data_IF_108265808343
#
_entry.id   IF_108265808343
#
_cell.length_a   1.000
_cell.length_b   1.000
_cell.length_c   1.000
_cell.angle_alpha   90.00
_cell.angle_beta   90.00
_cell.angle_gamma   90.00
#
_symmetry.space_group_name_H-M   'P 1'
#
loop_
_entity.id
_entity.type
_entity.pdbx_description
1 polymer ?
#
# COMPACT_ATOMS: atom_id res chain seq x y z
N UNK A 1 -16.69 31.19 46.85
CA UNK A 1 -15.47 30.31 46.67
C UNK A 1 -16.11 29.21 45.44
N UNK A 2 -16.18 29.95 44.05
CA UNK A 2 -16.09 28.74 42.78
C UNK A 2 -15.09 27.83 43.04
N UNK A 3 -14.97 26.77 43.34
CA UNK A 3 -14.30 26.04 42.72
C UNK A 3 -14.39 25.00 41.50
N UNK A 4 -13.28 25.74 40.36
CA UNK A 4 -13.32 25.40 38.97
C UNK A 4 -12.70 23.97 39.17
N UNK A 5 -13.60 22.72 38.42
CA UNK A 5 -12.27 21.55 38.28
C UNK A 5 -12.27 21.52 36.54
N UNK A 6 -11.22 21.64 36.45
CA UNK A 6 -10.94 21.54 35.40
C UNK A 6 -10.20 19.92 34.25
N UNK A 7 -11.24 19.98 33.73
CA UNK A 7 -10.94 18.53 33.06
C UNK A 7 -9.65 18.26 32.10
N UNK A 8 -9.34 17.73 32.13
CA UNK A 8 -8.05 17.37 31.19
C UNK A 8 -8.61 15.91 30.50
N UNK A 9 -9.40 16.52 29.12
CA UNK A 9 -9.27 15.72 28.52
C UNK A 9 -7.98 15.02 28.16
N UNK A 10 -7.62 13.97 28.31
CA UNK A 10 -6.31 13.29 27.69
C UNK A 10 -6.81 12.72 26.74
N UNK A 11 -6.84 13.71 25.20
CA UNK A 11 -6.34 12.94 23.66
C UNK A 11 -5.52 11.95 23.78
N UNK A 12 -5.68 10.69 24.06
CA UNK A 12 -4.67 9.35 23.16
C UNK A 12 -4.86 9.78 22.30
N UNK A 13 -3.84 9.59 20.95
CA UNK A 13 -3.67 9.27 19.81
C UNK A 13 -4.12 7.64 19.66
N UNK A 14 -5.06 7.86 19.04
CA UNK A 14 -5.40 6.64 18.51
C UNK A 14 -4.22 6.34 17.39
N UNK A 15 -3.77 4.99 18.36
CA UNK A 15 -2.57 4.12 17.77
C UNK A 15 -3.56 3.49 16.62
N UNK A 16 -3.58 4.11 15.10
CA UNK A 16 -4.15 3.05 13.97
C UNK A 16 -3.23 1.68 14.26
N UNK A 17 -3.86 0.59 14.82
CA UNK A 17 -3.18 -0.35 14.29
C UNK A 17 -2.73 -0.95 13.01
N UNK A 18 -1.90 -0.41 12.29
CA UNK A 18 -1.05 -1.07 11.22
C UNK A 18 -1.27 -2.30 11.24
N UNK A 19 -1.70 -3.45 10.26
CA UNK A 19 -1.01 -4.47 9.73
C UNK A 19 -2.07 -5.65 10.75
N UNK A 20 -2.80 -5.65 11.20
CA UNK A 20 -3.29 -6.77 11.65
C UNK A 20 -4.02 -7.79 10.63
N UNK A 21 -3.82 -7.80 9.47
CA UNK A 21 -3.74 -9.10 8.50
C UNK A 21 -4.51 -10.21 9.37
N UNK A 22 -5.53 -10.35 9.08
CA UNK A 22 -5.90 -11.94 9.68
C UNK A 22 -5.80 -13.05 8.20
N UNK A 23 -5.51 -14.25 9.16
CA UNK A 23 -5.24 -15.19 8.41
C UNK A 23 -6.61 -15.93 8.21
N UNK A 24 -7.37 -16.37 7.00
CA UNK A 24 -8.07 -17.08 6.01
C UNK A 24 -7.71 -17.81 5.22
N UNK A 25 -8.15 -19.10 5.62
CA UNK A 25 -7.37 -20.31 4.93
C UNK A 25 -8.42 -20.03 3.29
N UNK A 26 -7.13 -20.17 2.57
CA UNK A 26 -7.66 -20.07 1.03
C UNK A 26 -7.93 -21.53 0.26
N UNK A 27 -8.59 -21.33 -0.48
CA UNK A 27 -8.81 -23.31 -1.11
C UNK A 27 -7.36 -23.37 -2.48
N UNK A 28 -7.02 -24.37 -2.66
CA UNK A 28 -5.90 -24.64 -3.77
C UNK A 28 -5.98 -23.83 -4.78
N UNK A 29 -6.75 -23.91 -5.40
CA UNK A 29 -6.91 -22.77 -6.70
C UNK A 29 -6.76 -21.28 -6.41
N UNK A 30 -7.24 -20.26 -5.34
CA UNK A 30 -6.44 -19.49 -5.06
C UNK A 30 -5.53 -19.08 -4.67
N UNK A 31 -4.76 -20.28 -3.95
CA UNK A 31 -3.44 -20.07 -3.78
C UNK A 31 -2.77 -20.30 -4.90
N UNK A 32 -2.71 -21.29 -5.52
CA UNK A 32 -1.86 -21.39 -6.48
C UNK A 32 -1.94 -20.22 -7.39
N UNK A 33 -2.61 -19.45 -7.44
CA UNK A 33 -3.03 -18.29 -8.43
C UNK A 33 -2.20 -17.36 -7.94
N UNK A 34 -2.51 -17.37 -6.57
CA UNK A 34 -1.51 -16.19 -5.57
C UNK A 34 -0.03 -16.58 -5.86
N UNK A 35 0.38 -17.74 -5.48
CA UNK A 35 1.31 -18.47 -5.49
C UNK A 35 2.27 -17.54 -6.80
N UNK A 36 1.74 -17.67 -8.20
CA UNK A 36 2.24 -17.61 -9.30
C UNK A 36 1.98 -16.13 -9.80
N UNK A 37 1.55 -15.56 -8.86
CA UNK A 37 1.29 -14.22 -8.92
C UNK A 37 2.22 -13.42 -8.42
N UNK A 38 2.64 -14.08 -7.43
CA UNK A 38 4.33 -13.70 -6.53
C UNK A 38 5.49 -14.26 -7.04
N UNK A 39 5.41 -15.17 -7.97
CA UNK A 39 6.31 -16.00 -8.68
C UNK A 39 7.20 -15.22 -9.73
N UNK A 40 5.86 -14.62 -10.39
CA UNK A 40 6.09 -13.89 -11.69
C UNK A 40 7.22 -12.75 -11.46
N UNK A 41 8.86 -12.69 -11.85
CA UNK A 41 9.66 -12.19 -12.11
C UNK A 41 10.09 -11.54 -13.58
N UNK A 42 8.57 -11.26 -14.25
CA UNK A 42 8.54 -10.92 -15.55
C UNK A 42 9.48 -9.00 -15.23
N UNK A 43 10.74 -8.76 -16.11
CA UNK A 43 10.71 -7.32 -15.87
C UNK A 43 9.99 -6.36 -16.14
N UNK A 44 9.51 -5.18 -15.88
CA UNK A 44 8.99 -4.52 -15.87
C UNK A 44 9.26 -3.93 -17.59
N UNK A 45 7.84 -3.89 -18.23
CA UNK A 45 7.72 -3.73 -19.38
C UNK A 45 7.97 -2.19 -19.89
N UNK A 46 9.29 -1.70 -20.67
CA UNK A 46 9.66 -0.13 -20.76
C UNK A 46 8.49 0.33 -20.85
N UNK A 47 7.71 0.13 -21.50
CA UNK A 47 6.40 0.99 -22.22
C UNK A 47 5.99 2.06 -21.03
N UNK A 48 6.41 1.71 -20.11
CA UNK A 48 5.96 3.06 -19.00
C UNK A 48 6.93 4.24 -19.01
N UNK A 49 8.18 3.63 -18.73
CA UNK A 49 9.22 4.83 -18.74
C UNK A 49 9.57 5.77 -19.96
N UNK A 50 8.84 5.38 -21.00
CA UNK A 50 9.09 5.99 -22.37
C UNK A 50 8.02 7.01 -22.56
N UNK A 51 6.69 6.84 -22.07
CA UNK A 51 5.51 7.87 -22.20
C UNK A 51 5.88 9.08 -21.95
N UNK A 52 5.42 10.15 -21.91
CA UNK A 52 5.38 11.42 -21.37
C UNK A 52 4.66 11.31 -20.32
N UNK A 53 3.29 10.68 -20.31
CA UNK A 53 2.58 10.74 -19.12
C UNK A 53 3.21 10.26 -18.30
N UNK A 54 4.25 9.20 -18.12
CA UNK A 54 4.99 8.79 -17.25
C UNK A 54 6.49 9.57 -16.45
N UNK A 55 6.35 10.26 -17.26
CA UNK A 55 7.31 11.29 -16.87
C UNK A 55 7.22 12.61 -15.92
N UNK A 56 6.10 12.55 -16.65
CA UNK A 56 4.95 14.01 -15.71
C UNK A 56 4.99 12.67 -14.40
N UNK A 57 4.23 12.00 -14.46
CA UNK A 57 3.66 11.17 -12.94
C UNK A 57 4.98 11.13 -12.27
N UNK A 58 6.33 10.79 -12.65
CA UNK A 58 7.19 9.82 -11.83
C UNK A 58 7.94 12.08 -11.20
N UNK A 59 7.63 12.91 -12.20
CA UNK A 59 8.29 14.12 -11.60
C UNK A 59 7.23 14.89 -10.47
N UNK A 60 6.41 14.40 -10.09
CA UNK A 60 5.31 15.12 -9.83
C UNK A 60 5.36 14.34 -8.08
N UNK A 61 5.00 12.98 -8.32
CA UNK A 61 5.41 11.79 -7.52
C UNK A 61 6.51 12.16 -6.52
N UNK A 62 7.55 12.17 -7.65
CA UNK A 62 9.05 12.26 -6.99
C UNK A 62 9.01 13.69 -6.02
N UNK A 63 8.34 14.97 -6.03
CA UNK A 63 8.41 15.91 -5.68
C UNK A 63 7.33 16.19 -4.57
N UNK A 64 6.50 15.39 -4.48
CA UNK A 64 5.60 14.94 -3.27
C UNK A 64 6.13 14.17 -2.19
N UNK A 65 7.47 13.15 -3.18
CA UNK A 65 8.06 12.14 -1.86
C UNK A 65 9.40 13.25 -0.87
N UNK A 66 9.82 14.21 -1.37
CA UNK A 66 10.78 14.48 -1.29
C UNK A 66 11.50 14.79 -0.02
N UNK A 67 10.46 14.91 1.10
CA UNK A 67 10.23 14.90 2.75
C UNK A 67 10.54 13.36 3.26
N UNK A 68 9.97 12.39 2.33
CA UNK A 68 9.84 11.29 3.36
C UNK A 68 10.96 10.23 2.68
N UNK A 69 11.05 10.26 1.57
CA UNK A 69 12.37 9.69 0.69
C UNK A 69 13.46 10.71 -0.03
N UNK A 70 14.58 11.21 0.68
CA UNK A 70 15.15 12.38 0.24
C UNK A 70 15.94 11.95 -0.46
N UNK A 71 16.73 10.85 -1.21
CA UNK A 71 17.21 10.54 -1.92
C UNK A 71 17.00 10.36 -3.12
N UNK A 72 17.37 11.47 -4.05
CA UNK A 72 16.36 11.53 -5.37
C UNK A 72 16.37 9.74 -6.05
N UNK A 73 17.67 8.68 -6.42
CA UNK A 73 17.88 7.97 -7.29
C UNK A 73 16.50 6.72 -6.25
N UNK A 74 17.04 6.41 -5.06
CA UNK A 74 15.88 5.80 -4.25
C UNK A 74 14.46 6.09 -4.21
N UNK A 75 14.36 7.60 -4.40
CA UNK A 75 12.99 7.61 -4.49
C UNK A 75 12.10 7.58 -5.63
N UNK A 76 13.14 7.19 -6.57
CA UNK A 76 12.71 6.75 -8.46
C UNK A 76 12.68 5.61 -8.18
N UNK A 77 13.31 5.17 -7.78
CA UNK A 77 13.43 3.59 -8.07
C UNK A 77 12.01 2.91 -6.94
N UNK A 78 12.11 3.46 -6.16
CA UNK A 78 10.76 3.38 -5.34
C UNK A 78 9.75 3.59 -6.15
N UNK A 79 9.20 4.61 -6.79
CA UNK A 79 7.85 4.84 -7.43
C UNK A 79 7.61 4.03 -8.80
N UNK A 80 8.97 3.61 -9.64
CA UNK A 80 9.16 2.69 -10.47
C UNK A 80 8.25 1.28 -9.57
N UNK A 81 9.06 0.94 -9.17
CA UNK A 81 8.43 -0.21 -8.37
C UNK A 81 6.58 -0.08 -7.80
N UNK A 82 6.29 0.96 -6.99
CA UNK A 82 5.38 1.12 -6.99
C UNK A 82 4.17 1.21 -8.59
N UNK A 83 4.84 2.09 -9.50
CA UNK A 83 3.92 1.86 -10.38
C UNK A 83 3.83 0.47 -11.00
N UNK A 84 4.59 -0.14 -11.00
CA UNK A 84 4.77 -1.33 -11.74
C UNK A 84 4.15 -2.57 -11.29
N UNK A 85 4.75 -2.68 -9.65
CA UNK A 85 3.10 -3.60 -8.74
C UNK A 85 2.50 -3.74 -8.92
N UNK A 86 1.46 -2.37 -8.67
CA UNK A 86 0.71 -1.65 -8.64
C UNK A 86 -0.12 -2.21 -9.89
N UNK A 87 0.25 -1.67 -11.32
CA UNK A 87 -0.42 -2.06 -12.32
C UNK A 87 -0.53 -3.37 -12.93
N UNK A 88 0.84 -4.15 -12.31
CA UNK A 88 0.58 -5.77 -12.70
C UNK A 88 -0.67 -6.52 -11.68
N UNK A 89 -0.99 -6.06 -10.63
CA UNK A 89 -2.41 -6.07 -9.94
C UNK A 89 -3.36 -5.85 -10.19
N UNK A 90 -3.23 -4.99 -11.10
CA UNK A 90 -4.55 -4.18 -11.88
C UNK A 90 -5.12 -3.00 -10.59
N UNK A 91 -4.34 -2.68 -9.61
CA UNK A 91 -4.33 -1.64 -8.66
C UNK A 91 -4.13 -0.18 -9.39
N UNK A 92 -4.51 1.03 -9.31
CA UNK A 92 -3.88 2.48 -9.01
C UNK A 92 -2.76 2.78 -8.42
N UNK A 93 -1.32 3.37 -9.47
CA UNK A 93 -0.28 3.84 -8.54
C UNK A 93 -0.05 4.70 -6.86
N UNK A 94 -1.70 5.31 -7.43
CA UNK A 94 -1.59 6.60 -6.32
C UNK A 94 -2.20 6.16 -4.84
N UNK A 95 -3.61 5.50 -5.10
CA UNK A 95 -4.14 4.09 -4.26
C UNK A 95 -3.19 3.97 -3.15
N UNK A 96 -2.23 2.92 -4.10
CA UNK A 96 -0.75 2.43 -3.56
C UNK A 96 0.01 3.35 -2.27
N UNK A 97 0.39 4.07 -3.09
CA UNK A 97 0.86 5.10 -2.16
C UNK A 97 0.07 5.75 -1.29
N UNK A 98 -1.11 6.13 -1.21
CA UNK A 98 -1.85 6.39 -0.18
C UNK A 98 -2.34 5.23 0.95
N UNK A 99 -2.11 4.09 0.46
CA UNK A 99 -1.87 2.72 1.42
C UNK A 99 -0.50 2.84 1.99
N UNK A 100 0.64 3.12 1.56
CA UNK A 100 2.07 2.80 1.85
C UNK A 100 1.64 4.08 2.82
N UNK A 101 1.37 5.54 2.97
CA UNK A 101 1.44 6.50 3.67
C UNK A 101 0.84 6.02 4.45
N UNK A 102 -0.42 5.14 5.11
CA UNK A 102 -0.82 4.94 6.35
C UNK A 102 -0.19 3.97 6.95
N UNK A 103 0.19 2.89 5.92
CA UNK A 103 0.76 1.67 6.62
C UNK A 103 2.65 1.76 7.48
N UNK A 104 3.12 2.92 7.16
CA UNK A 104 4.57 2.58 6.76
C UNK A 104 4.96 4.32 7.36
N UNK A 105 4.34 4.88 6.45
CA UNK A 105 4.73 6.62 6.51
C UNK A 105 6.04 6.14 5.48
N UNK A 106 6.08 5.44 4.39
CA UNK A 106 7.47 5.25 3.65
C UNK A 106 8.34 4.61 4.22
N UNK A 107 8.31 3.99 5.40
CA UNK A 107 9.29 3.58 6.02
C UNK A 107 9.79 2.02 5.86
N UNK A 108 11.06 2.33 5.20
CA UNK A 108 11.36 0.67 4.50
C UNK A 108 11.40 -0.27 5.55
N UNK A 109 11.85 0.01 6.85
CA UNK A 109 12.07 -0.98 7.91
C UNK A 109 11.14 -0.95 9.13
N UNK A 110 10.02 -0.90 8.62
CA UNK A 110 8.74 -0.13 9.41
C UNK A 110 8.36 -1.89 9.74
N UNK A 111 7.86 -1.99 11.37
CA UNK A 111 7.13 -3.37 11.99
C UNK A 111 6.43 -3.02 12.77
N UNK A 112 5.12 -3.41 12.48
CA UNK A 112 4.17 -3.23 13.55
C UNK A 112 3.91 -4.11 14.62
N UNK A 113 3.27 -3.66 15.83
CA UNK A 113 2.69 -4.50 17.53
C UNK A 113 2.81 -5.75 16.92
N UNK A 114 1.70 -5.86 15.82
CA UNK A 114 1.57 -7.50 15.51
C UNK A 114 2.31 -8.36 14.43
N UNK A 115 3.76 -7.78 13.98
CA UNK A 115 4.42 -8.42 13.35
C UNK A 115 4.51 -8.32 11.36
N UNK A 116 3.59 -7.57 11.01
CA UNK A 116 3.91 -6.92 9.87
C UNK A 116 5.10 -5.79 9.65
N UNK A 117 5.22 -6.08 8.10
CA UNK A 117 6.92 -5.75 7.90
C UNK A 117 6.91 -4.86 6.39
N UNK A 118 7.47 -3.63 6.44
CA UNK A 118 8.01 -2.82 5.16
C UNK A 118 6.87 -1.99 4.84
N UNK A 119 7.20 -1.90 3.42
CA UNK A 119 6.05 -0.48 3.16
C UNK A 119 4.91 -0.83 3.10
N UNK A 120 4.17 -1.53 2.95
CA UNK A 120 2.92 -2.36 3.00
C UNK A 120 2.51 -2.86 4.63
N UNK A 121 3.58 -3.07 4.88
CA UNK A 121 2.95 -4.21 6.16
C UNK A 121 2.12 -5.33 6.02
N UNK A 122 3.00 -5.76 5.40
CA UNK A 122 2.80 -7.17 4.88
C UNK A 122 2.86 -8.38 6.10
N UNK A 123 1.74 -9.05 6.53
CA UNK A 123 2.25 -9.97 7.73
C UNK A 123 3.16 -11.26 7.41
N UNK A 124 3.61 -11.43 7.74
CA UNK A 124 4.27 -12.73 8.02
C UNK A 124 4.38 -14.16 6.85
N UNK A 125 2.61 -14.36 7.77
CA UNK A 125 2.25 -15.80 7.56
C UNK A 125 1.75 -15.58 5.81
N UNK A 126 2.14 -14.46 5.38
CA UNK A 126 1.82 -14.66 3.61
C UNK A 126 3.21 -15.27 2.94
N UNK A 127 4.62 -15.39 3.76
CA UNK A 127 4.94 -16.02 2.93
C UNK A 127 4.97 -17.34 3.00
N UNK A 128 4.52 -18.01 4.11
CA UNK A 128 4.21 -19.50 4.23
C UNK A 128 3.42 -19.86 3.37
N UNK A 129 2.05 -19.10 3.28
CA UNK A 129 0.72 -19.33 2.28
C UNK A 129 0.98 -19.19 0.44
N UNK A 130 1.68 -18.41 0.03
CA UNK A 130 2.00 -17.91 -0.83
C UNK A 130 2.92 -17.42 -1.73
N UNK A 131 4.14 -17.10 -0.55
CA UNK A 131 5.60 -16.79 -1.14
C UNK A 131 6.52 -18.18 -1.08
N UNK A 132 7.56 -17.71 -0.83
CA UNK A 132 9.24 -18.76 -0.78
C UNK A 132 9.46 -18.55 0.55
N UNK A 133 10.73 -19.58 1.06
CA UNK A 133 11.16 -19.40 1.73
C UNK A 133 12.37 -18.46 2.34
N UNK A 134 12.53 -17.72 1.01
CA UNK A 134 13.71 -16.94 0.90
C UNK A 134 13.09 -15.04 0.94
N UNK A 135 12.05 -15.51 0.75
CA UNK A 135 11.34 -14.05 0.88
C UNK A 135 11.19 -13.40 1.87
N UNK A 136 12.16 -12.38 1.34
CA UNK A 136 12.46 -10.99 2.24
C UNK A 136 11.32 -9.85 2.24
N UNK A 137 10.34 -9.75 3.37
CA UNK A 137 9.47 -8.58 3.43
C UNK A 137 10.06 -7.27 3.39
N UNK A 138 11.24 -7.24 3.79
CA UNK A 138 12.58 -5.72 3.43
C UNK A 138 12.84 -5.25 2.68
N UNK A 139 12.62 -6.55 1.20
CA UNK A 139 13.03 -6.05 -0.36
C UNK A 139 11.84 -5.52 -0.88
N UNK A 140 12.31 -4.31 -1.56
CA UNK A 140 11.19 -2.95 -2.04
C UNK A 140 10.49 -3.77 -2.80
N UNK A 141 10.81 -4.63 -3.56
CA UNK A 141 9.79 -5.07 -4.85
C UNK A 141 8.99 -6.33 -4.34
N UNK A 142 9.80 -7.54 -3.35
CA UNK A 142 8.92 -8.53 -2.81
C UNK A 142 7.90 -7.77 -1.88
N UNK A 143 7.89 -7.21 -1.16
CA UNK A 143 7.08 -5.88 -0.19
C UNK A 143 5.78 -5.62 -1.05
N UNK A 144 6.27 -4.96 -2.33
CA UNK A 144 4.96 -4.08 -2.95
C UNK A 144 4.63 -5.00 -3.78
N UNK A 145 5.20 -6.69 -4.26
CA UNK A 145 4.60 -7.49 -4.63
C UNK A 145 3.42 -8.20 -3.85
N UNK A 146 3.83 -8.17 -2.71
CA UNK A 146 2.64 -9.35 -2.02
C UNK A 146 1.71 -8.08 -1.60
N UNK A 147 2.11 -7.18 -1.02
CA UNK A 147 0.89 -6.14 -0.49
C UNK A 147 -0.08 -5.61 -1.86
N UNK A 148 0.47 -5.65 -3.07
CA UNK A 148 -0.75 -5.59 -4.27
C UNK A 148 -1.52 -6.61 -4.75
N UNK A 149 -0.48 -7.82 -4.50
CA UNK A 149 -1.25 -9.34 -4.88
C UNK A 149 -2.39 -9.65 -3.63
N UNK A 150 -2.37 -8.82 -2.05
CA UNK A 150 -3.14 -9.54 -1.26
C UNK A 150 -4.24 -7.95 -1.56
N UNK A 151 -4.03 -7.16 -1.60
CA UNK A 151 -4.84 -5.99 -1.71
C UNK A 151 -5.94 -6.57 -2.96
N UNK A 152 -5.55 -6.87 -4.34
CA UNK A 152 -6.01 -7.34 -5.28
C UNK A 152 -7.25 -8.20 -4.95
N UNK A 153 -6.39 -9.04 -3.99
CA UNK A 153 -6.88 -10.29 -3.78
C UNK A 153 -8.33 -9.87 -2.91
N UNK A 154 -8.07 -9.31 -2.28
CA UNK A 154 -9.82 -8.80 -1.18
C UNK A 154 -10.26 -7.90 -1.92
N UNK A 155 -9.74 -7.23 -2.77
CA UNK A 155 -10.93 -6.78 -4.45
C UNK A 155 -11.71 -7.48 -5.08
N UNK A 156 -10.86 -8.34 -4.90
CA UNK A 156 -11.74 -9.65 -6.09
C UNK A 156 -12.94 -10.30 -5.04
N UNK A 157 -12.55 -10.95 -3.77
CA UNK A 157 -13.13 -11.28 -2.79
C UNK A 157 -14.46 -10.26 -2.59
N UNK A 158 -14.10 -8.91 -2.44
CA UNK A 158 -15.44 -7.83 -2.14
C UNK A 158 -16.71 -7.78 -3.35
N UNK A 159 -15.46 -8.23 -4.63
CA UNK A 159 -16.29 -7.40 -5.50
C UNK A 159 -16.32 -6.67 -6.52
N UNK A 160 -14.96 -5.55 -5.99
CA UNK A 160 -14.54 -3.96 -6.25
C UNK A 160 -15.07 -3.43 -5.57
N UNK A 161 -15.74 -3.44 -4.16
CA UNK A 161 -15.49 -2.36 -2.77
C UNK A 161 -14.66 -2.27 -2.43
N UNK A 162 -13.57 -1.68 -2.45
CA UNK A 162 -12.28 -0.59 -1.97
C UNK A 162 -12.24 -0.51 -0.60
N UNK A 163 -13.80 -0.32 -0.39
CA UNK A 163 -14.00 0.53 1.11
C UNK A 163 -13.57 -0.85 1.97
N UNK A 164 -14.69 -2.32 1.86
CA UNK A 164 -14.26 -3.55 2.40
C UNK A 164 -13.29 -4.13 2.27
N UNK A 165 -12.25 -3.89 0.83
CA UNK A 165 -11.34 -4.73 0.60
C UNK A 165 -10.07 -4.15 1.31
N UNK A 166 -9.71 -2.74 1.69
CA UNK A 166 -9.06 -2.10 2.72
C UNK A 166 -9.56 -2.03 4.12
N UNK A 167 -10.69 -2.94 4.53
CA UNK A 167 -11.22 -3.43 5.79
C UNK A 167 -10.52 -4.54 5.90
N UNK A 168 -10.27 -5.39 5.12
CA UNK A 168 -10.20 -6.79 4.87
C UNK A 168 -8.54 -7.01 5.07
N UNK A 169 -7.66 -5.88 4.59
CA UNK A 169 -6.55 -5.57 3.83
C UNK A 169 -5.81 -5.31 5.19
N UNK A 170 -6.16 -4.62 6.55
CA UNK A 170 -5.86 -3.72 7.82
C UNK A 170 -6.01 -4.84 8.78
N UNK A 171 -7.26 -5.88 8.60
CA UNK A 171 -8.23 -6.78 9.67
C UNK A 171 -9.12 -5.60 10.05
N UNK A 172 -9.61 -5.01 9.92
CA UNK A 172 -11.04 -4.19 10.44
C UNK A 172 -11.93 -4.14 9.75
N UNK A 173 -11.78 -5.01 9.15
CA UNK A 173 -13.64 -5.39 7.97
C UNK A 173 -14.60 -4.88 8.62
N UNK A 174 -15.64 -3.84 8.12
CA UNK A 174 -16.86 -2.92 9.00
C UNK A 174 -16.64 -1.80 9.65
N UNK A 175 -15.31 -1.20 9.89
CA UNK A 175 -14.74 -0.20 10.53
C UNK A 175 -14.48 0.52 9.42
N UNK A 176 -14.75 1.95 10.07
CA UNK A 176 -14.85 2.87 8.67
C UNK A 176 -13.21 3.69 8.81
N UNK A 177 -12.96 3.70 10.32
CA UNK A 177 -11.57 4.51 10.35
C UNK A 177 -10.39 4.09 9.46
N UNK A 178 -9.97 2.65 9.42
CA UNK A 178 -9.05 2.31 8.40
C UNK A 178 -8.73 3.29 6.54
N UNK A 179 -10.32 2.62 6.31
CA UNK A 179 -10.53 3.19 4.96
C UNK A 179 -10.59 4.85 4.69
N UNK A 180 -11.17 5.15 5.97
CA UNK A 180 -11.15 6.27 5.41
C UNK A 180 -10.20 7.18 5.36
N UNK A 181 -9.08 6.54 6.23
CA UNK A 181 -7.61 7.52 6.61
C UNK A 181 -6.75 6.82 4.76
N UNK A 182 -6.63 5.76 4.23
CA UNK A 182 -5.93 5.46 3.02
C UNK A 182 -7.33 6.12 1.88
N UNK A 183 -7.98 6.24 1.98
CA UNK A 183 -8.79 7.30 0.65
C UNK A 183 -8.58 8.52 0.65
N UNK A 184 -8.96 9.46 1.84
CA UNK A 184 -8.24 10.21 2.08
C UNK A 184 -7.09 10.62 1.99
N UNK A 185 -6.01 9.87 2.24
CA UNK A 185 -4.34 10.12 2.44
C UNK A 185 -4.12 10.15 0.47
N UNK A 186 -4.70 8.86 -0.38
CA UNK A 186 -5.30 8.91 -1.94
C UNK A 186 -5.84 9.88 -2.38
N UNK A 187 -6.58 10.76 -2.14
CA UNK A 187 -7.53 11.80 -2.83
C UNK A 187 -6.73 13.07 -2.48
N UNK A 188 -6.45 13.38 -1.26
CA UNK A 188 -6.22 14.36 -0.90
C UNK A 188 -4.50 15.11 -0.84
N UNK A 189 -3.77 13.32 -0.80
CA UNK A 189 -1.99 14.07 -1.39
C UNK A 189 -1.67 13.16 -2.57
N UNK A 190 -2.42 12.39 -3.20
CA UNK A 190 -1.62 11.08 -3.72
C UNK A 190 -2.24 11.61 -5.48
N UNK A 191 -3.57 12.37 -5.62
CA UNK A 191 -4.36 12.13 -6.38
C UNK A 191 -3.56 13.11 -7.90
N UNK A 192 -3.62 12.71 -9.12
CA UNK A 192 -2.59 13.39 -9.99
C UNK A 192 -3.43 13.19 -11.12
N UNK A 193 -4.04 13.85 -11.88
CA UNK A 193 -4.03 14.05 -13.58
C UNK A 193 -3.49 14.79 -13.89
N UNK A 194 -2.87 14.29 -15.17
CA UNK A 194 -1.43 15.10 -16.29
C UNK A 194 -2.98 15.95 -17.19
N UNK A 195 -2.50 16.95 -16.92
CA UNK A 195 -3.36 18.16 -17.82
C UNK A 195 -3.01 17.98 -18.74
N UNK A 196 -2.29 17.29 -19.84
CA UNK A 196 -3.10 16.69 -21.48
C UNK A 196 -4.37 15.81 -21.52
N UNK A 197 -4.14 15.02 -20.36
CA UNK A 197 -6.20 14.16 -20.91
C UNK A 197 -6.77 15.22 -20.41
N UNK A 198 -7.13 16.59 -19.90
CA UNK A 198 -8.13 17.31 -20.05
C UNK A 198 -8.00 18.30 -21.41
N UNK A 199 -7.41 17.96 -22.25
CA UNK A 199 -7.30 18.65 -23.71
C UNK A 199 -7.78 17.92 -24.81
N UNK A 200 -8.04 16.94 -24.32
CA UNK A 200 -8.88 15.95 -25.96
C UNK A 200 -10.52 15.60 -24.68
#
# INVERSE_FOLDING_TARGET
MRRVVLLFILCFPALALAGAQKYEPLSASVRAALSNAIADQAPPKSSFLDSMEAIDWLTEMSRRLTKRIPDRESRLEFLRAVHYEATRAGLDPQLVLGLIQVESGFKKYSVSSSGARGFMQVMPFWIKVIGRSDDNLFHLRTNLRFGCTILRHYLDIEQGDLYRALGRYNGSLGQAEYPNLVRGAWHNQWLYSSNRMAAK
#
